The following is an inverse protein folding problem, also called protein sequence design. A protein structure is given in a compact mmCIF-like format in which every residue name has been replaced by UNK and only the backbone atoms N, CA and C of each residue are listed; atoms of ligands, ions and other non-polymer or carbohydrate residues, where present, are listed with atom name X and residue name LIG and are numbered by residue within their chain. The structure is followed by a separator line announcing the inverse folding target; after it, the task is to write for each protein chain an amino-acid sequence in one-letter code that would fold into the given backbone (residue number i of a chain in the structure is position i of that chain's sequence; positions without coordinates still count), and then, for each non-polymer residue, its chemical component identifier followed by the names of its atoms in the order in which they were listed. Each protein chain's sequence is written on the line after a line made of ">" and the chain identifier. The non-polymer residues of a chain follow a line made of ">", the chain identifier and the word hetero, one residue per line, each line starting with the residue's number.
data_IF_225539514667
#
_entry.id   IF_225539514667
#
_cell.length_a   1.000
_cell.length_b   1.000
_cell.length_c   1.000
_cell.angle_alpha   90.00
_cell.angle_beta   90.00
_cell.angle_gamma   90.00
#
_symmetry.space_group_name_H-M   'P 1'
#
loop_
_entity.id
_entity.type
_entity.pdbx_description
1 polymer ?
#
# COMPACT_ATOMS: atom_id res chain seq x y z
N UNK A 1 -6.71 13.25 8.15
CA UNK A 1 -5.47 12.28 7.82
C UNK A 1 -5.31 12.93 6.29
N UNK A 2 -4.12 13.63 6.08
CA UNK A 2 -3.05 14.06 4.87
C UNK A 2 -2.93 12.52 4.39
N UNK A 3 -3.01 11.87 3.33
CA UNK A 3 -2.59 11.43 2.29
C UNK A 3 -1.51 12.34 1.43
N UNK A 4 -0.65 11.88 1.28
CA UNK A 4 0.30 13.05 0.08
C UNK A 4 0.01 11.74 -0.95
N UNK A 5 -0.18 12.14 -2.57
CA UNK A 5 -0.23 10.99 -3.77
C UNK A 5 1.30 11.38 -4.56
N UNK A 6 2.10 10.20 -4.51
CA UNK A 6 3.13 10.61 -5.87
C UNK A 6 2.27 9.94 -7.12
N UNK A 7 1.70 10.57 -7.99
CA UNK A 7 1.28 9.87 -9.50
C UNK A 7 2.98 9.20 -10.12
N UNK A 8 2.80 7.89 -10.39
CA UNK A 8 4.05 7.73 -11.15
C UNK A 8 2.84 7.17 -12.84
N UNK A 9 2.94 8.03 -13.38
CA UNK A 9 2.37 7.89 -15.01
C UNK A 9 3.09 7.33 -16.04
N UNK A 10 2.62 5.90 -15.80
CA UNK A 10 3.84 5.25 -17.17
C UNK A 10 2.72 4.92 -18.34
N UNK A 11 2.66 5.46 -19.29
CA UNK A 11 1.86 5.28 -20.63
C UNK A 11 2.12 4.43 -21.13
N UNK A 12 1.17 3.24 -20.96
CA UNK A 12 1.06 2.04 -21.74
C UNK A 12 0.74 1.85 -23.09
N UNK A 13 1.05 1.90 -24.17
CA UNK A 13 0.73 1.70 -25.20
C UNK A 13 -0.08 -0.03 -25.59
N UNK A 14 -1.48 -0.08 -26.16
CA UNK A 14 -2.20 -1.07 -26.24
C UNK A 14 -1.70 -1.88 -26.53
N UNK A 15 -2.47 -2.90 -25.76
CA UNK A 15 -2.58 -4.98 -26.47
C UNK A 15 -1.03 -5.79 -26.19
N UNK A 16 -0.77 -6.24 -24.98
CA UNK A 16 -1.24 -7.30 -24.90
C UNK A 16 -2.14 -8.08 -23.98
N UNK A 17 -2.11 -9.62 -24.43
CA UNK A 17 -3.50 -10.35 -24.17
C UNK A 17 -3.47 -10.04 -22.64
N UNK A 18 -4.38 -10.46 -21.75
CA UNK A 18 -5.11 -11.01 -20.61
C UNK A 18 -4.01 -12.09 -19.75
N UNK A 19 -3.85 -12.81 -20.46
CA UNK A 19 -3.12 -14.04 -20.20
C UNK A 19 -1.41 -13.69 -19.85
N UNK A 20 -0.70 -12.28 -20.03
CA UNK A 20 0.33 -12.00 -20.21
C UNK A 20 0.38 -11.39 -19.05
N UNK A 21 -0.51 -10.14 -18.85
CA UNK A 21 -0.85 -9.38 -17.87
C UNK A 21 -0.54 -10.50 -16.09
N UNK A 22 -1.81 -11.72 -16.23
CA UNK A 22 -1.77 -12.56 -14.90
C UNK A 22 -0.43 -13.20 -14.30
N UNK A 23 0.82 -13.10 -15.50
CA UNK A 23 1.76 -13.67 -15.28
C UNK A 23 3.05 -12.87 -14.71
N UNK A 24 2.65 -11.38 -15.11
CA UNK A 24 3.15 -10.61 -14.76
C UNK A 24 3.20 -10.18 -13.07
N UNK A 25 1.83 -10.32 -13.18
CA UNK A 25 1.01 -9.66 -11.80
C UNK A 25 2.01 -10.92 -10.71
N UNK A 26 1.50 -12.15 -10.96
CA UNK A 26 1.94 -13.09 -10.16
C UNK A 26 3.33 -13.31 -9.51
N UNK A 27 4.42 -13.02 -11.02
CA UNK A 27 5.84 -12.47 -10.78
C UNK A 27 5.90 -11.67 -10.03
N UNK A 28 5.26 -9.95 -9.89
CA UNK A 28 5.46 -9.20 -9.00
C UNK A 28 5.26 -9.47 -7.42
N UNK A 29 4.04 -10.00 -7.24
CA UNK A 29 3.14 -10.96 -5.90
C UNK A 29 4.34 -11.56 -5.23
N UNK A 30 5.10 -12.40 -5.99
CA UNK A 30 6.10 -13.47 -5.78
C UNK A 30 7.40 -12.67 -5.08
N UNK A 31 7.61 -12.10 -5.88
CA UNK A 31 8.74 -10.62 -5.63
C UNK A 31 8.27 -10.25 -4.44
N UNK A 32 7.33 -9.17 -4.30
CA UNK A 32 7.14 -8.89 -3.19
C UNK A 32 6.70 -9.22 -1.93
N UNK A 33 6.57 -10.38 -2.27
CA UNK A 33 6.46 -11.53 -0.70
C UNK A 33 7.65 -12.01 -0.40
N UNK A 34 8.63 -12.22 -1.34
CA UNK A 34 10.15 -12.41 -0.75
C UNK A 34 10.90 -11.18 0.13
N UNK A 35 9.93 -10.01 -0.53
CA UNK A 35 10.65 -8.79 0.07
C UNK A 35 9.39 -8.55 1.82
N UNK A 36 9.04 -9.54 1.77
CA UNK A 36 7.93 -9.20 3.49
C UNK A 36 6.46 -8.27 2.94
N UNK A 37 6.41 -7.76 1.68
CA UNK A 37 5.44 -6.86 1.38
C UNK A 37 4.16 -7.95 1.20
N UNK A 38 3.49 -7.92 2.50
CA UNK A 38 1.99 -8.13 1.78
C UNK A 38 1.13 -7.47 0.21
N UNK A 39 0.81 -8.43 -0.52
CA UNK A 39 -0.12 -8.20 -1.91
C UNK A 39 -1.23 -8.60 -1.41
N UNK A 40 -2.64 -8.12 -1.49
CA UNK A 40 -4.36 -8.36 -1.62
C UNK A 40 -4.65 -7.73 -3.20
N UNK A 41 -5.82 -8.37 -3.72
CA UNK A 41 -6.48 -7.98 -4.94
C UNK A 41 -7.86 -7.93 -4.06
N UNK A 42 -8.18 -6.66 -4.40
CA UNK A 42 -9.85 -6.44 -3.80
C UNK A 42 -10.38 -6.08 -4.96
N UNK A 43 -11.73 -6.02 -4.74
CA UNK A 43 -13.33 -6.05 -5.62
C UNK A 43 -14.28 -5.67 -4.64
N UNK A 44 -14.93 -5.28 -5.76
CA UNK A 44 -16.55 -4.50 -4.76
C UNK A 44 -16.96 -5.78 -3.74
N UNK A 45 -17.44 -4.71 -2.87
CA UNK A 45 -17.62 -3.60 -2.68
C UNK A 45 -16.27 -3.19 -1.50
N UNK A 46 -15.18 -3.12 -2.04
CA UNK A 46 -14.10 -2.48 -1.33
C UNK A 46 -13.63 -2.65 0.21
N UNK A 47 -14.19 -3.69 0.55
CA UNK A 47 -14.21 -3.34 2.42
C UNK A 47 -12.59 -3.08 2.89
N UNK A 48 -12.31 -2.53 3.73
CA UNK A 48 -11.05 -2.26 4.49
C UNK A 48 -11.05 -3.51 4.96
N UNK A 49 -10.19 -4.39 5.09
CA UNK A 49 -9.48 -5.53 6.12
C UNK A 49 -8.31 -5.22 6.91
N UNK A 50 -8.27 -5.31 8.08
CA UNK A 50 -6.77 -5.12 8.17
C UNK A 50 -5.67 -5.82 8.30
N UNK A 51 -5.89 -7.28 7.56
CA UNK A 51 -4.21 -7.61 6.60
C UNK A 51 -3.68 -6.23 5.61
N UNK A 52 -4.67 -5.06 5.42
CA UNK A 52 -3.82 -4.74 4.32
C UNK A 52 -3.06 -3.71 4.88
N UNK A 53 -2.86 -3.22 6.53
CA UNK A 53 -2.00 -2.56 7.09
C UNK A 53 -1.54 -3.42 8.63
N UNK A 54 -1.10 -4.89 8.41
CA UNK A 54 -0.70 -5.61 9.33
C UNK A 54 -1.24 -5.28 11.24
N UNK A 55 -2.78 -5.03 10.69
CA UNK A 55 -3.31 -4.52 12.19
C UNK A 55 -3.06 -3.48 12.30
N UNK A 56 -2.40 -2.16 12.10
CA UNK A 56 -1.62 -0.89 12.74
C UNK A 56 -3.52 -0.80 13.11
N UNK A 57 -4.08 -0.42 12.23
CA UNK A 57 -5.49 0.85 12.49
C UNK A 57 -6.54 0.23 13.21
N UNK A 58 -6.82 -1.05 13.10
CA UNK A 58 -7.44 -2.05 13.83
C UNK A 58 -7.04 -2.32 15.05
N UNK A 59 -6.11 -2.26 15.63
CA UNK A 59 -5.24 -2.37 16.52
C UNK A 59 -5.40 -0.80 17.87
N UNK A 60 -4.98 0.35 16.95
CA UNK A 60 -4.90 1.51 17.44
C UNK A 60 -6.10 2.17 17.80
N UNK A 61 -7.12 2.62 16.49
CA UNK A 61 -8.56 3.20 16.27
C UNK A 61 -9.45 2.42 16.61
N UNK A 62 -9.59 1.43 15.97
CA UNK A 62 -10.82 0.16 16.09
C UNK A 62 -12.25 0.58 15.65
N UNK A 63 -11.88 1.69 15.33
CA UNK A 63 -13.68 2.73 14.93
C UNK A 63 -14.40 2.42 13.40
N UNK A 64 -15.22 2.36 13.56
CA UNK A 64 -16.12 2.54 12.25
C UNK A 64 -15.67 3.92 11.04
N UNK A 65 -15.13 5.15 11.37
CA UNK A 65 -14.75 5.94 10.65
C UNK A 65 -13.99 5.77 9.93
N UNK A 66 -12.89 5.63 10.37
CA UNK A 66 -11.47 4.83 9.80
C UNK A 66 -11.57 3.55 9.04
N UNK A 67 -12.31 2.82 9.85
CA UNK A 67 -12.79 1.87 8.04
C UNK A 67 -13.47 2.49 6.95
N UNK A 68 -14.55 3.07 7.35
CA UNK A 68 -15.52 3.92 6.11
C UNK A 68 -14.12 5.12 5.24
N UNK A 69 -13.41 5.46 5.64
CA UNK A 69 -12.40 6.69 5.24
C UNK A 69 -11.30 5.80 3.93
N UNK A 70 -11.31 4.21 4.65
CA UNK A 70 -10.68 3.43 3.80
C UNK A 70 -11.08 2.55 2.85
N UNK A 71 -12.62 2.17 2.58
CA UNK A 71 -13.47 1.99 2.02
C UNK A 71 -13.65 2.92 1.24
N UNK A 72 -13.61 4.15 1.62
CA UNK A 72 -13.80 5.27 0.51
C UNK A 72 -12.73 5.51 -0.65
N UNK A 73 -12.11 5.65 0.14
CA UNK A 73 -10.40 5.76 -0.77
C UNK A 73 -10.19 4.61 -1.68
N UNK A 74 -10.81 2.93 -1.49
CA UNK A 74 -10.42 2.18 -1.84
C UNK A 74 -11.22 2.23 -3.44
N UNK A 75 -12.94 2.66 -3.19
CA UNK A 75 -13.34 2.59 -4.16
C UNK A 75 -13.25 4.09 -4.75
N UNK A 76 -12.40 5.11 -4.67
CA UNK A 76 -12.14 6.14 -5.30
C UNK A 76 -11.22 5.73 -6.13
N UNK A 77 -10.07 4.95 -6.07
CA UNK A 77 -8.65 4.30 -6.96
C UNK A 77 -9.66 3.43 -8.07
N UNK A 78 -10.41 2.45 -7.51
CA UNK A 78 -11.28 1.92 -8.43
C UNK A 78 -11.93 2.42 -9.74
N UNK A 79 -12.50 4.00 -8.65
CA UNK A 79 -13.56 4.63 -9.94
C UNK A 79 -12.73 5.68 -10.79
N UNK A 80 -11.56 6.33 -10.36
CA UNK A 80 -11.03 7.50 -10.85
C UNK A 80 -9.56 7.11 -11.20
N UNK A 81 -9.78 6.11 -10.81
CA UNK A 81 -7.46 5.55 -11.58
C UNK A 81 -8.00 4.96 -13.32
N UNK A 82 -7.22 5.59 -14.11
CA UNK A 82 -6.78 4.56 -14.91
C UNK A 82 -6.47 3.35 -14.89
N UNK A 83 -6.68 2.70 -15.85
CA UNK A 83 -5.70 0.93 -15.89
C UNK A 83 -4.47 0.91 -16.47
N UNK A 84 -4.15 0.51 -15.46
CA UNK A 84 -2.44 -0.07 -15.33
C UNK A 84 -1.66 1.64 -14.85
N UNK A 85 -2.66 2.49 -13.74
CA UNK A 85 -1.78 3.38 -13.21
C UNK A 85 -1.51 3.22 -12.03
N UNK A 86 0.04 3.22 -11.18
CA UNK A 86 0.52 2.73 -10.62
C UNK A 86 0.40 4.49 -9.94
N UNK A 87 -0.14 3.81 -8.15
CA UNK A 87 0.15 5.23 -6.75
C UNK A 87 0.80 4.91 -5.72
N UNK A 88 1.60 5.44 -5.68
CA UNK A 88 2.33 4.93 -4.30
C UNK A 88 1.62 6.22 -3.15
N UNK A 89 1.53 5.80 -2.15
CA UNK A 89 0.19 6.21 -1.28
C UNK A 89 1.30 6.14 0.24
N UNK A 90 1.40 7.40 0.44
CA UNK A 90 2.22 7.88 1.91
C UNK A 90 1.00 8.00 2.53
N UNK A 91 1.04 6.90 4.16
CA UNK A 91 0.55 7.58 5.16
C UNK A 91 0.70 8.60 6.34
N UNK A 92 -0.26 8.68 7.35
CA UNK A 92 0.47 9.75 8.48
C UNK A 92 0.97 8.63 9.47
N UNK A 93 1.32 7.55 9.31
CA UNK A 93 2.31 6.40 9.96
C UNK A 93 3.40 6.19 9.18
N UNK A 94 3.61 6.68 8.33
CA UNK A 94 4.84 6.52 7.26
C UNK A 94 5.05 5.08 6.76
N UNK A 95 4.32 4.94 6.19
CA UNK A 95 3.93 3.75 5.65
C UNK A 95 3.42 3.80 4.32
N UNK A 96 4.13 3.29 3.22
CA UNK A 96 3.93 3.10 1.88
C UNK A 96 2.79 2.04 1.11
N UNK A 97 1.99 2.18 0.44
CA UNK A 97 1.35 1.17 -0.10
C UNK A 97 1.56 1.68 -1.60
N UNK A 98 1.33 0.53 -2.37
CA UNK A 98 1.50 0.39 -3.77
C UNK A 98 -0.21 0.31 -4.33
N UNK A 99 -0.75 0.90 -5.20
CA UNK A 99 -1.81 0.37 -5.73
C UNK A 99 -1.92 0.41 -7.17
N UNK A 100 -2.73 -0.51 -7.41
CA UNK A 100 -2.74 -0.55 -9.06
C UNK A 100 -4.09 -0.76 -9.41
N UNK A 101 -4.98 -0.62 -10.33
CA UNK A 101 -6.39 -0.76 -10.72
C UNK A 101 -6.04 -1.56 -11.97
N UNK A 102 -6.44 -3.10 -11.99
CA UNK A 102 -6.19 -4.25 -12.52
C UNK A 102 -6.62 -3.88 -13.87
N UNK A 103 -6.48 -4.10 -14.83
CA UNK A 103 -7.09 -4.00 -16.35
C UNK A 103 -8.25 -5.03 -16.79
N UNK A 104 -9.12 -4.26 -17.08
CA UNK A 104 -10.60 -4.63 -17.46
C UNK A 104 -11.07 -5.48 -16.47
N UNK A 105 -11.04 -4.92 -15.35
CA UNK A 105 -12.04 -5.01 -14.05
C UNK A 105 -11.58 -4.01 -13.04
N UNK A 106 -12.91 -3.88 -12.25
CA UNK A 106 -13.04 -3.12 -11.12
C UNK A 106 -12.28 -3.29 -9.94
N UNK A 107 -11.37 -4.38 -10.15
CA UNK A 107 -10.12 -4.91 -8.70
C UNK A 107 -8.98 -4.18 -8.92
N UNK A 108 -8.70 -3.79 -7.92
CA UNK A 108 -7.51 -3.34 -7.55
C UNK A 108 -6.69 -4.22 -6.78
N UNK A 109 -5.16 -3.99 -6.74
CA UNK A 109 -4.05 -4.64 -6.23
C UNK A 109 -3.70 -3.84 -5.41
N UNK A 110 -3.28 -4.16 -4.18
CA UNK A 110 -2.62 -3.57 -3.06
C UNK A 110 -1.66 -4.34 -2.93
N UNK A 111 -0.29 -3.42 -2.10
CA UNK A 111 0.85 -3.73 -2.19
C UNK A 111 1.69 -2.96 -0.52
N UNK A 112 1.75 -3.68 0.08
CA UNK A 112 2.20 -3.07 1.26
C UNK A 112 1.97 -3.34 2.80
N UNK A 113 1.78 -2.85 4.01
CA UNK A 113 2.97 -1.91 4.14
C UNK A 113 4.15 -1.88 4.13
N UNK A 114 5.25 -0.71 3.20
CA UNK A 114 6.03 -0.82 3.20
C UNK A 114 6.72 0.33 4.07
N UNK A 115 8.07 0.83 3.83
CA UNK A 115 8.89 2.12 4.54
C UNK A 115 9.52 3.06 3.42
N UNK A 116 10.11 4.54 3.02
CA UNK A 116 11.10 4.35 2.43
C UNK A 116 12.24 5.12 3.36
N UNK A 117 11.43 5.09 4.83
CA UNK A 117 12.83 5.32 6.10
C UNK A 117 13.02 4.62 6.85
N UNK A 118 13.78 4.46 7.93
CA UNK A 118 14.01 3.79 9.02
C UNK A 118 13.78 4.39 9.99
N UNK A 119 12.97 3.50 10.92
CA UNK A 119 12.40 4.20 12.24
C UNK A 119 13.47 4.01 13.51
N UNK A 120 13.46 4.88 14.69
CA UNK A 120 14.22 5.31 15.70
C UNK A 120 13.38 5.37 16.72
N UNK A 121 13.95 4.89 17.79
CA UNK A 121 12.73 5.00 18.69
C UNK A 121 12.10 6.92 18.87
N UNK A 122 12.75 7.36 19.11
CA UNK A 122 12.90 9.06 18.94
C UNK A 122 11.55 9.19 17.54
N UNK A 123 12.06 9.14 16.53
CA UNK A 123 11.29 9.08 15.35
C UNK A 123 9.24 8.23 15.58
N UNK A 124 9.31 6.88 16.29
CA UNK A 124 8.01 6.18 16.27
C UNK A 124 7.52 7.26 17.86
N UNK A 125 7.95 7.62 18.42
CA UNK A 125 7.10 8.80 19.90
C UNK A 125 6.94 9.92 19.00
N UNK A 126 7.52 10.12 17.97
CA UNK A 126 6.74 12.12 16.95
C UNK A 126 5.83 11.04 16.13
N UNK A 127 6.01 9.96 16.08
CA UNK A 127 5.19 9.62 14.70
C UNK A 127 3.57 8.73 16.04
N UNK A 128 3.73 8.45 16.81
CA UNK A 128 2.45 8.44 17.73
C UNK A 128 1.97 9.56 18.62
N UNK A 129 2.66 10.87 18.60
CA UNK A 129 2.08 11.73 19.31
C UNK A 129 1.42 12.69 18.42
N UNK A 130 2.03 12.57 16.60
CA UNK A 130 1.45 13.37 15.88
C UNK A 130 0.43 12.57 15.11
N UNK A 131 0.09 11.44 15.58
CA UNK A 131 -1.21 10.64 14.72
C UNK A 131 -2.25 10.72 16.51
N UNK A 132 -1.69 10.89 17.79
CA UNK A 132 -2.37 10.96 19.07
C UNK A 132 -2.82 9.31 19.58
N UNK A 133 -1.86 8.42 19.41
CA UNK A 133 -1.58 7.31 20.18
C UNK A 133 -1.27 7.32 20.96
N UNK A 134 -2.12 7.11 22.25
CA UNK A 134 -1.83 6.79 23.44
C UNK A 134 -1.05 5.92 23.83
N UNK A 135 0.12 6.70 25.15
CA UNK A 135 0.95 5.73 25.32
C UNK A 135 1.07 4.18 25.77
N UNK A 136 -0.33 3.70 26.17
CA UNK A 136 -0.44 2.16 26.15
C UNK A 136 0.03 1.61 24.27
N UNK A 137 -0.08 2.26 23.71
CA UNK A 137 0.49 1.29 21.87
C UNK A 137 1.60 1.65 21.95
N UNK A 138 2.66 2.04 22.70
CA UNK A 138 4.38 2.37 22.44
C UNK A 138 4.96 0.90 21.99
N UNK A 139 4.66 -0.31 23.18
CA UNK A 139 5.42 -1.47 22.51
C UNK A 139 4.63 -2.14 21.39
N UNK A 140 3.59 -2.05 21.15
CA UNK A 140 2.99 -2.13 19.87
C UNK A 140 3.26 -1.97 18.74
N UNK A 141 3.83 -0.10 18.61
CA UNK A 141 3.76 0.32 17.64
C UNK A 141 6.05 0.27 17.62
N UNK A 142 6.39 -0.03 18.25
CA UNK A 142 7.97 -0.61 18.47
C UNK A 142 8.42 -1.58 17.21
N UNK A 143 7.31 -2.96 17.91
CA UNK A 143 7.58 -4.28 17.30
C UNK A 143 6.50 -3.84 15.87
N UNK A 144 5.63 -2.86 15.48
CA UNK A 144 5.22 -2.77 14.22
C UNK A 144 6.06 -2.42 13.42
N UNK A 145 7.17 -1.25 13.50
CA UNK A 145 7.89 -0.52 12.80
C UNK A 145 9.40 -1.44 13.15
N UNK A 146 9.35 -2.22 13.99
CA UNK A 146 10.66 -3.17 13.69
C UNK A 146 10.04 -4.31 12.41
N UNK A 147 9.27 -5.03 12.48
CA UNK A 147 8.79 -5.75 11.22
C UNK A 147 8.63 -5.05 10.02
N UNK A 148 8.55 -3.66 9.94
CA UNK A 148 7.82 -3.06 8.75
C UNK A 148 9.08 -2.90 7.50
N UNK A 149 9.10 -3.85 6.71
CA UNK A 149 9.90 -3.75 5.61
C UNK A 149 10.69 -2.09 5.27
N UNK A 150 11.60 -1.95 5.01
CA UNK A 150 12.49 -0.32 4.62
C UNK A 150 12.98 -0.56 3.84
N UNK A 151 12.80 0.04 2.63
CA UNK A 151 13.84 0.00 1.76
C UNK A 151 14.41 1.49 1.29
N UNK A 152 15.17 2.08 2.22
CA UNK A 152 16.06 3.49 1.92
C UNK A 152 16.50 4.17 -0.05
N UNK A 153 16.67 2.82 -0.60
CA UNK A 153 16.53 3.08 -1.88
C UNK A 153 15.03 2.78 -3.13
N UNK A 154 14.22 4.46 -2.91
CA UNK A 154 12.99 4.27 -3.69
C UNK A 154 13.09 3.29 -4.98
N UNK A 155 14.54 3.45 -5.82
CA UNK A 155 14.35 2.95 -7.39
C UNK A 155 14.24 1.56 -7.06
N UNK A 156 14.49 0.46 -5.55
CA UNK A 156 14.19 -1.10 -5.56
C UNK A 156 12.56 -1.20 -5.78
N UNK A 157 11.70 -0.22 -5.34
CA UNK A 157 10.35 -0.37 -5.83
C UNK A 157 9.58 0.56 -7.05
N UNK A 158 10.58 1.25 -7.39
CA UNK A 158 10.13 1.24 -8.79
C UNK A 158 10.34 0.30 -10.14
N UNK A 159 11.71 -0.49 -9.71
CA UNK A 159 12.41 -1.53 -10.73
C UNK A 159 11.12 -2.53 -10.49
N UNK A 160 11.00 -2.96 -9.34
CA UNK A 160 9.51 -4.11 -9.48
C UNK A 160 8.37 -3.84 -10.05
N UNK A 161 7.93 -2.32 -9.47
CA UNK A 161 6.27 -1.94 -10.19
C UNK A 161 6.61 -1.96 -11.83
N UNK A 162 8.03 -1.41 -12.41
CA UNK A 162 8.00 -1.45 -13.70
C UNK A 162 7.66 -2.56 -14.87
N UNK A 163 8.37 -3.95 -13.73
CA UNK A 163 8.12 -5.26 -14.36
C UNK A 163 6.72 -5.22 -14.61
N UNK A 164 5.91 -4.69 -13.63
CA UNK A 164 4.32 -4.59 -13.66
C UNK A 164 4.04 -3.80 -15.22
N UNK A 165 4.24 -3.01 -15.79
CA UNK A 165 3.80 -2.03 -16.66
C UNK A 165 5.20 -2.21 -17.96
N UNK A 166 6.01 -3.19 -17.96
CA UNK A 166 6.40 -3.55 -18.85
C UNK A 166 5.83 -4.72 -19.90
N UNK A 167 6.24 -4.42 -21.47
CA UNK A 167 5.65 -4.77 -22.68
C UNK A 167 6.35 -6.44 -22.48
#
# INVERSE_FOLDING_TARGET
>A
TRISHRIFATSRSEMGSNMNYKIYLDYTMDILSHLKISCHIIDSPFIWNEQYDGGLRKTIWNDAAHRSQMNDFNRFVSTYSKDNTILIIHDSFCCEYIYLKLPDSDKIFIAGPFSFEKFTNQRITELCTYNSIPARFNEFMQLYYAALPVFTDERCIESIINTLCSK
#
